data_IF_481052177168
#
_entry.id   IF_481052177168
#
_cell.length_a   1.000
_cell.length_b   1.000
_cell.length_c   1.000
_cell.angle_alpha   90.00
_cell.angle_beta   90.00
_cell.angle_gamma   90.00
#
_symmetry.space_group_name_H-M   'P 1'
#
loop_
_entity.id
_entity.type
_entity.pdbx_description
1 polymer ?
#
# COMPACT_ATOMS: atom_id res chain seq x y z
N UNK A 1 14.17 28.03 65.89
CA UNK A 1 13.49 26.37 65.79
C UNK A 1 13.11 26.34 64.81
N UNK A 2 13.89 25.45 63.68
CA UNK A 2 12.94 24.94 62.64
C UNK A 2 13.46 23.77 62.52
N UNK A 3 12.29 22.76 63.08
CA UNK A 3 12.37 21.04 63.48
C UNK A 3 12.09 20.84 62.09
N UNK A 4 13.12 20.01 60.90
CA UNK A 4 13.34 19.65 59.92
C UNK A 4 13.22 18.28 60.22
N UNK A 5 12.22 17.46 59.91
CA UNK A 5 11.93 16.31 60.32
C UNK A 5 13.25 15.11 59.20
N UNK A 6 14.06 14.60 59.95
CA UNK A 6 14.76 13.62 59.38
C UNK A 6 13.72 12.29 58.49
N UNK A 7 13.84 12.33 57.80
CA UNK A 7 13.46 11.20 57.61
C UNK A 7 13.41 10.13 57.71
N UNK A 8 12.73 8.98 58.55
CA UNK A 8 13.23 7.72 58.77
C UNK A 8 13.55 7.17 57.49
N UNK A 9 14.73 5.77 58.12
CA UNK A 9 14.95 4.95 57.26
C UNK A 9 14.25 3.93 56.35
N UNK A 10 13.20 3.95 57.48
CA UNK A 10 11.73 3.08 56.74
C UNK A 10 11.03 3.95 55.36
N UNK A 11 11.34 5.38 55.33
CA UNK A 11 10.00 6.64 54.38
C UNK A 11 11.13 6.15 53.17
N UNK A 12 12.95 6.16 53.63
CA UNK A 12 13.36 6.11 52.64
C UNK A 12 13.83 4.85 51.58
N UNK A 13 13.33 3.49 52.32
CA UNK A 13 13.35 2.51 51.91
C UNK A 13 11.92 2.26 51.00
N UNK A 14 10.94 2.69 51.90
CA UNK A 14 9.47 2.49 51.36
C UNK A 14 9.56 2.98 49.48
N UNK A 15 10.40 4.27 49.98
CA UNK A 15 10.05 5.15 48.66
C UNK A 15 11.25 4.65 47.23
N UNK A 16 12.48 4.01 47.77
CA UNK A 16 13.22 3.33 47.15
C UNK A 16 12.31 1.69 46.52
N UNK A 17 11.62 1.05 47.04
CA UNK A 17 11.00 0.10 46.57
C UNK A 17 9.82 0.38 45.65
N UNK A 18 9.11 1.52 46.47
CA UNK A 18 8.52 1.65 45.20
C UNK A 18 8.97 2.37 43.81
N UNK A 19 9.67 3.37 44.19
CA UNK A 19 10.20 3.38 42.49
C UNK A 19 10.74 1.94 41.93
N UNK A 20 11.44 1.04 42.46
CA UNK A 20 11.76 -0.41 41.58
C UNK A 20 10.70 -1.19 41.57
N UNK A 21 9.38 -0.95 41.98
CA UNK A 21 8.19 -1.17 41.31
C UNK A 21 7.67 -0.71 40.23
N UNK A 22 7.35 0.49 40.65
CA UNK A 22 7.24 1.36 39.33
C UNK A 22 7.89 1.40 37.86
N UNK A 23 9.58 0.72 38.06
CA UNK A 23 10.27 0.69 36.51
C UNK A 23 10.38 -0.72 36.63
N UNK A 24 10.12 -1.84 37.33
CA UNK A 24 9.27 -2.62 36.84
C UNK A 24 8.46 -3.13 35.71
N UNK A 25 6.99 -2.18 36.49
CA UNK A 25 5.94 -2.10 35.57
C UNK A 25 5.76 -1.38 34.80
N UNK A 26 6.88 -0.11 34.26
CA UNK A 26 7.20 0.42 32.95
C UNK A 26 7.86 -0.35 31.81
N UNK A 27 8.89 -1.03 32.61
CA UNK A 27 9.98 -2.03 31.91
C UNK A 27 8.84 -3.33 31.38
N UNK A 28 8.27 -3.80 31.91
CA UNK A 28 6.85 -4.97 31.48
C UNK A 28 5.87 -4.37 30.62
N UNK A 29 5.40 -3.00 31.05
CA UNK A 29 4.75 -2.21 29.74
C UNK A 29 5.35 -2.21 28.52
N UNK A 30 6.92 -2.09 28.86
CA UNK A 30 7.64 -1.45 26.84
C UNK A 30 7.92 -2.81 26.59
N UNK A 31 8.26 -3.57 27.32
CA UNK A 31 8.77 -5.01 26.59
C UNK A 31 7.24 -5.97 26.89
N UNK A 32 6.21 -5.80 26.95
CA UNK A 32 5.39 -6.65 27.15
C UNK A 32 4.94 -6.91 25.58
N UNK A 33 4.75 -5.87 24.91
CA UNK A 33 4.47 -5.68 23.73
C UNK A 33 5.26 -6.67 22.24
N UNK A 34 6.67 -6.62 23.05
CA UNK A 34 8.13 -6.67 21.97
C UNK A 34 8.30 -7.76 22.36
N UNK A 35 8.18 -8.55 23.41
CA UNK A 35 7.79 -9.64 24.01
C UNK A 35 6.88 -10.67 23.20
N UNK A 36 5.58 -9.85 23.37
CA UNK A 36 4.50 -10.75 22.84
C UNK A 36 4.46 -11.04 21.35
N UNK A 37 5.08 -9.70 20.64
CA UNK A 37 5.51 -9.73 19.06
C UNK A 37 6.10 -10.63 18.68
N UNK A 38 7.63 -10.95 19.36
CA UNK A 38 8.12 -11.47 19.67
C UNK A 38 7.63 -13.65 19.34
N UNK A 39 6.84 -13.29 20.37
CA UNK A 39 6.77 -15.13 20.74
C UNK A 39 5.49 -15.14 19.79
N UNK A 40 4.48 -14.26 19.05
CA UNK A 40 3.68 -14.47 18.54
C UNK A 40 4.15 -15.13 16.61
N UNK A 41 5.29 -14.09 16.84
CA UNK A 41 6.29 -14.37 15.72
C UNK A 41 6.62 -16.08 15.82
N UNK A 42 7.30 -16.40 16.39
CA UNK A 42 8.28 -17.75 16.49
C UNK A 42 7.35 -18.33 16.58
N UNK A 43 5.74 -18.23 17.09
CA UNK A 43 5.01 -19.15 17.35
C UNK A 43 4.10 -19.32 16.02
N UNK A 44 4.08 -18.63 15.16
CA UNK A 44 3.52 -18.73 13.89
C UNK A 44 4.28 -19.20 12.73
N UNK A 45 5.81 -18.78 13.04
CA UNK A 45 6.60 -19.64 12.08
C UNK A 45 6.57 -20.92 12.23
N UNK A 46 6.92 -21.48 13.75
CA UNK A 46 7.29 -22.66 13.75
C UNK A 46 5.97 -23.66 13.46
N UNK A 47 4.70 -23.02 13.42
CA UNK A 47 3.47 -23.87 13.38
C UNK A 47 3.10 -23.25 11.77
N UNK A 48 3.67 -22.62 10.97
CA UNK A 48 3.19 -22.81 9.62
C UNK A 48 4.85 -23.27 9.12
N UNK A 49 6.10 -23.70 9.53
CA UNK A 49 6.99 -24.61 9.02
C UNK A 49 6.63 -25.97 9.58
N UNK A 50 6.49 -26.20 10.48
CA UNK A 50 6.00 -27.76 10.77
C UNK A 50 4.34 -28.03 9.54
N UNK A 51 3.65 -27.09 9.63
CA UNK A 51 2.58 -27.49 8.45
C UNK A 51 3.20 -27.63 7.24
N UNK A 52 4.19 -26.81 6.75
CA UNK A 52 4.64 -26.63 5.31
C UNK A 52 5.48 -28.22 5.69
N UNK A 53 6.27 -28.48 6.51
CA UNK A 53 6.78 -29.78 6.08
C UNK A 53 6.09 -31.28 6.18
N UNK A 54 5.02 -30.91 6.94
CA UNK A 54 3.71 -32.16 6.55
C UNK A 54 3.15 -31.87 5.40
N UNK A 55 2.80 -30.83 5.09
CA UNK A 55 2.18 -30.21 3.48
C UNK A 55 2.96 -30.99 2.40
N UNK A 56 4.51 -30.83 2.18
CA UNK A 56 5.26 -31.22 1.22
C UNK A 56 5.35 -32.53 1.69
N UNK A 57 5.20 -33.40 2.81
CA UNK A 57 5.04 -34.44 2.63
C UNK A 57 3.97 -35.51 2.09
N UNK A 58 2.92 -34.81 2.42
CA UNK A 58 1.43 -34.91 1.72
C UNK A 58 1.25 -35.12 0.06
N UNK A 59 2.10 -33.92 -0.41
CA UNK A 59 2.21 -33.58 -1.70
C UNK A 59 2.65 -34.07 -2.56
N UNK A 60 4.31 -34.70 -2.14
CA UNK A 60 5.15 -35.68 -2.24
C UNK A 60 4.25 -37.35 -2.89
N UNK A 61 2.90 -37.52 -1.70
CA UNK A 61 2.12 -39.04 -1.79
C UNK A 61 1.05 -38.70 -2.57
N UNK A 62 0.62 -37.10 -2.84
CA UNK A 62 -0.80 -36.95 -3.24
C UNK A 62 -0.60 -36.30 -4.64
N UNK A 63 -0.44 -36.77 -5.84
CA UNK A 63 -1.27 -35.37 -7.37
C UNK A 63 -2.28 -35.72 -7.33
N UNK A 64 -3.00 -34.99 -6.63
CA UNK A 64 -4.21 -34.82 -7.01
C UNK A 64 -5.23 -33.14 -7.20
N UNK A 65 -5.81 -33.07 -8.26
CA UNK A 65 -6.58 -31.66 -8.51
C UNK A 65 -7.82 -31.83 -8.20
N UNK A 66 -8.58 -30.57 -7.91
CA UNK A 66 -10.11 -30.42 -7.90
C UNK A 66 -9.96 -29.41 -5.93
N UNK A 67 -10.53 -28.07 -5.90
CA UNK A 67 -12.22 -27.84 -6.39
C UNK A 67 -12.89 -27.30 -5.54
N UNK A 68 -12.83 -25.78 -5.59
CA UNK A 68 -14.24 -25.55 -4.58
C UNK A 68 -13.80 -24.21 -4.20
N UNK A 69 -14.42 -23.30 -4.44
CA UNK A 69 -14.63 -21.77 -4.52
C UNK A 69 -14.21 -20.81 -5.73
N UNK A 70 -14.40 -19.74 -6.13
CA UNK A 70 -14.49 -19.50 -7.78
C UNK A 70 -13.16 -19.33 -7.97
N UNK A 71 -12.94 -19.45 -9.24
CA UNK A 71 -11.30 -19.45 -9.92
C UNK A 71 -10.72 -18.09 -8.92
N UNK A 72 -9.51 -18.34 -8.52
CA UNK A 72 -8.65 -17.24 -8.03
C UNK A 72 -8.30 -16.71 -9.07
N UNK A 73 -8.80 -16.22 -10.54
CA UNK A 73 -8.60 -15.53 -11.60
C UNK A 73 -9.79 -14.47 -11.46
N UNK A 74 -10.90 -15.20 -10.82
CA UNK A 74 -12.21 -14.58 -10.75
C UNK A 74 -12.05 -13.75 -9.68
N UNK A 75 -11.68 -14.24 -8.58
CA UNK A 75 -11.88 -12.82 -7.70
C UNK A 75 -10.69 -11.84 -7.87
N UNK A 76 -9.65 -12.42 -8.12
CA UNK A 76 -8.84 -11.34 -8.76
C UNK A 76 -8.89 -10.18 -9.70
N UNK A 77 -10.22 -10.86 -10.57
CA UNK A 77 -10.67 -10.18 -11.58
C UNK A 77 -12.11 -8.89 -10.87
N UNK A 78 -12.70 -9.40 -10.29
CA UNK A 78 -13.37 -8.81 -9.17
C UNK A 78 -13.06 -8.02 -8.26
N UNK A 79 -12.09 -8.15 -7.69
CA UNK A 79 -10.88 -6.87 -7.06
C UNK A 79 -10.52 -5.92 -7.92
N UNK A 80 -10.69 -6.05 -9.68
CA UNK A 80 -10.12 -4.67 -10.08
C UNK A 80 -8.67 -5.42 -10.65
N UNK A 81 -7.88 -6.42 -10.70
CA UNK A 81 -6.72 -6.93 -11.27
C UNK A 81 -6.79 -7.77 -12.52
N UNK A 82 -5.74 -7.77 -12.30
CA UNK A 82 -5.06 -9.44 -13.31
C UNK A 82 -3.69 -9.66 -12.54
N UNK A 83 -3.32 -10.97 -12.68
CA UNK A 83 -2.20 -11.88 -12.24
C UNK A 83 -1.57 -12.27 -13.66
N UNK A 84 -0.07 -12.11 -13.68
CA UNK A 84 0.55 -12.63 -14.68
C UNK A 84 1.82 -13.65 -14.24
N UNK A 85 1.19 -14.75 -14.44
CA UNK A 85 2.31 -15.52 -13.83
C UNK A 85 3.91 -15.77 -14.09
N UNK A 86 4.01 -15.10 -15.48
CA UNK A 86 5.45 -15.19 -16.36
C UNK A 86 6.18 -14.88 -15.20
N UNK A 87 6.02 -13.31 -14.36
CA UNK A 87 6.36 -12.14 -13.80
C UNK A 87 6.29 -12.46 -12.26
N UNK A 88 5.25 -13.25 -11.82
CA UNK A 88 4.38 -13.12 -10.31
C UNK A 88 3.76 -11.83 -10.10
N UNK A 89 3.34 -11.17 -10.49
CA UNK A 89 3.13 -9.46 -10.48
C UNK A 89 1.48 -9.83 -10.75
N UNK A 90 0.30 -8.82 -10.02
CA UNK A 90 -0.35 -8.48 -9.97
C UNK A 90 -0.57 -7.13 -10.62
N UNK A 91 -1.67 -6.39 -11.31
CA UNK A 91 -1.76 -5.11 -12.11
C UNK A 91 -3.06 -5.16 -11.83
N UNK A 92 -3.63 -3.40 -12.02
CA UNK A 92 -4.54 -2.86 -12.68
C UNK A 92 -4.90 -3.21 -13.74
N UNK A 93 -6.78 -3.59 -14.19
CA UNK A 93 -7.07 -3.71 -15.31
C UNK A 93 -7.95 -2.69 -15.90
N UNK A 94 -7.90 -2.42 -17.26
CA UNK A 94 -8.40 -1.18 -17.63
C UNK A 94 -9.65 -0.49 -17.47
N UNK A 95 -10.41 -1.52 -17.07
CA UNK A 95 -12.25 -1.39 -16.88
C UNK A 95 -12.63 -1.61 -14.91
N UNK A 96 -11.48 -1.24 -14.36
CA UNK A 96 -11.50 -1.76 -13.04
C UNK A 96 -13.03 -0.88 -12.27
N UNK A 97 -13.36 -1.61 -11.81
CA UNK A 97 -13.89 -0.53 -10.98
C UNK A 97 -14.19 0.52 -10.26
N UNK A 98 -13.02 0.74 -9.61
CA UNK A 98 -12.24 2.01 -9.10
C UNK A 98 -11.87 2.88 -10.11
N UNK A 99 -12.22 2.99 -11.56
CA UNK A 99 -12.29 3.45 -12.17
C UNK A 99 -13.60 4.85 -12.13
N UNK A 100 -14.68 3.82 -11.49
CA UNK A 100 -15.73 4.89 -12.15
C UNK A 100 -15.59 5.70 -10.00
N UNK A 101 -15.33 5.17 -8.90
CA UNK A 101 -14.59 6.28 -7.86
C UNK A 101 -14.28 7.52 -8.07
N UNK A 102 -13.51 7.60 -9.14
CA UNK A 102 -12.13 8.95 -9.29
C UNK A 102 -11.10 9.02 -8.01
N UNK A 103 -10.60 10.07 -7.74
CA UNK A 103 -9.96 10.44 -6.59
C UNK A 103 -9.53 11.33 -5.73
N UNK A 104 -9.56 11.67 -4.64
CA UNK A 104 -9.05 12.62 -3.91
C UNK A 104 -8.00 12.38 -2.94
N UNK A 105 -7.71 13.08 -2.08
CA UNK A 105 -6.88 13.31 -1.15
C UNK A 105 -7.56 12.40 0.16
N UNK A 106 -8.13 12.08 0.46
CA UNK A 106 -9.04 11.20 1.62
C UNK A 106 -8.50 9.38 1.16
N UNK A 107 -8.50 9.55 -0.24
CA UNK A 107 -7.84 8.03 -0.15
C UNK A 107 -6.54 7.92 0.02
N UNK A 108 -5.48 9.02 0.14
CA UNK A 108 -4.35 8.76 0.61
C UNK A 108 -4.39 8.48 2.21
N UNK A 109 -5.28 9.52 2.63
CA UNK A 109 -5.73 9.57 4.14
C UNK A 109 -5.89 8.24 4.58
N UNK A 110 -6.59 7.50 4.22
CA UNK A 110 -7.12 6.17 4.16
C UNK A 110 -6.12 5.39 3.92
N UNK A 111 -5.01 4.83 3.24
CA UNK A 111 -4.03 4.08 2.88
C UNK A 111 -3.56 3.30 4.08
N UNK A 112 -2.76 4.07 5.47
CA UNK A 112 -2.41 3.47 6.29
C UNK A 112 -3.33 2.73 7.30
N UNK A 113 -4.81 3.43 8.01
CA UNK A 113 -5.50 2.49 8.28
C UNK A 113 -5.92 1.64 7.55
N UNK A 114 -5.77 1.18 6.76
CA UNK A 114 -6.46 0.16 5.71
C UNK A 114 -4.96 -0.93 4.97
N UNK A 115 -3.75 -0.81 5.66
CA UNK A 115 -2.71 -1.66 5.94
C UNK A 115 -1.80 -1.05 4.82
N UNK A 116 -1.84 -0.25 3.88
CA UNK A 116 -0.76 0.06 3.33
C UNK A 116 0.05 1.21 3.78
N UNK A 117 1.35 1.01 3.86
CA UNK A 117 1.77 2.13 3.78
C UNK A 117 3.05 2.59 2.98
N UNK A 118 2.57 3.44 2.62
CA UNK A 118 2.97 3.86 0.71
C UNK A 118 3.29 5.52 1.03
N UNK A 119 4.49 5.42 0.32
CA UNK A 119 4.83 6.96 0.15
C UNK A 119 3.86 7.60 -0.91
N UNK A 120 3.18 8.55 -1.38
CA UNK A 120 2.66 9.32 -2.03
C UNK A 120 3.35 10.54 -2.95
N UNK A 121 3.56 10.78 -3.80
CA UNK A 121 3.79 11.89 -4.79
C UNK A 121 2.62 12.32 -5.15
N UNK A 122 1.69 13.26 -5.09
CA UNK A 122 1.22 13.98 -6.04
C UNK A 122 1.52 14.95 -7.09
N UNK A 123 1.81 15.29 -8.17
CA UNK A 123 1.50 16.28 -9.16
C UNK A 123 0.62 16.95 -9.23
N UNK A 124 -0.46 18.22 -8.92
CA UNK A 124 -1.21 18.81 -9.30
C UNK A 124 -0.50 19.61 -10.20
N UNK A 125 -1.54 20.42 -10.95
CA UNK A 125 -1.30 21.36 -12.04
C UNK A 125 -2.19 21.52 -12.98
N UNK A 126 -2.47 22.69 -14.08
CA UNK A 126 -3.36 23.38 -14.17
C UNK A 126 -2.66 23.15 -16.08
N UNK A 127 -4.31 22.72 -17.39
CA UNK A 127 -3.65 22.49 -18.37
C UNK A 127 -5.12 22.66 -19.15
N UNK A 128 -5.28 23.07 -20.08
CA UNK A 128 -6.28 23.26 -20.96
C UNK A 128 -7.71 23.69 -20.26
N UNK A 129 -7.54 24.19 -19.30
CA UNK A 129 -8.79 24.53 -18.45
C UNK A 129 -9.22 23.47 -17.75
N UNK A 130 -8.57 22.49 -17.47
CA UNK A 130 -8.83 21.68 -16.51
C UNK A 130 -7.11 21.63 -15.41
N UNK A 131 -8.36 20.86 -14.14
CA UNK A 131 -7.48 20.58 -13.01
C UNK A 131 -6.22 18.83 -12.99
N UNK A 132 -5.42 18.80 -13.09
CA UNK A 132 -4.59 17.59 -13.84
C UNK A 132 -4.10 17.28 -12.00
N UNK A 133 -4.22 16.22 -12.03
CA UNK A 133 -3.36 15.40 -10.78
C UNK A 133 -2.63 13.80 -11.58
N UNK A 134 -1.49 13.46 -11.42
CA UNK A 134 -0.64 12.46 -11.65
C UNK A 134 -0.05 12.39 -10.30
N UNK A 135 -0.20 11.52 -9.90
CA UNK A 135 0.35 10.59 -8.53
C UNK A 135 1.22 9.73 -8.62
N UNK A 136 1.89 9.56 -7.91
CA UNK A 136 3.14 8.61 -7.78
C UNK A 136 2.77 7.96 -6.61
N UNK A 137 2.96 6.45 -6.25
CA UNK A 137 3.04 5.44 -5.31
C UNK A 137 3.89 4.60 -4.90
N UNK A 138 4.58 4.20 -3.95
CA UNK A 138 5.47 2.96 -3.44
C UNK A 138 5.47 2.61 -2.58
N UNK A 139 5.16 1.31 -2.12
CA UNK A 139 5.34 0.79 -0.69
C UNK A 139 4.59 -0.72 -0.18
N UNK A 140 4.55 -0.65 0.83
CA UNK A 140 3.77 -2.13 0.98
C UNK A 140 2.04 -2.20 1.13
N UNK A 141 1.32 -2.89 0.21
CA UNK A 141 0.06 -2.87 0.30
C UNK A 141 -0.31 -4.11 0.37
N UNK A 142 -0.35 -3.87 2.31
CA UNK A 142 -0.91 -5.47 2.91
C UNK A 142 0.12 -6.48 2.21
N UNK A 143 0.12 -7.79 2.17
CA UNK A 143 0.89 -8.45 1.53
C UNK A 143 1.59 -8.73 0.37
N UNK A 144 1.81 -7.51 -0.40
CA UNK A 144 1.90 -7.08 -1.48
C UNK A 144 3.16 -5.80 -1.56
N UNK A 145 4.45 -6.24 -2.30
CA UNK A 145 5.15 -4.69 -2.03
C UNK A 145 4.84 -4.01 -3.76
N UNK A 146 4.94 -3.21 -3.85
CA UNK A 146 4.18 -2.52 -5.11
C UNK A 146 4.24 -1.20 -5.36
N UNK A 147 4.00 -0.54 -6.80
CA UNK A 147 3.93 0.66 -7.30
C UNK A 147 2.49 0.82 -8.67
N UNK A 148 2.48 2.18 -7.99
CA UNK A 148 1.10 2.94 -9.09
C UNK A 148 1.73 4.92 -9.42
N UNK A 149 1.35 4.32 -10.61
CA UNK A 149 1.16 5.83 -11.56
C UNK A 149 -0.43 6.02 -11.61
N UNK A 150 -1.06 7.16 -11.55
CA UNK A 150 -2.31 7.78 -11.65
C UNK A 150 -2.58 8.67 -12.33
N UNK A 151 -3.47 8.55 -13.43
CA UNK A 151 -3.24 9.76 -14.08
C UNK A 151 -5.40 10.52 -13.86
N UNK A 152 -5.31 11.38 -13.15
CA UNK A 152 -6.71 12.07 -12.68
C UNK A 152 -6.96 13.66 -13.55
N UNK A 153 -8.57 14.24 -13.39
CA UNK A 153 -8.37 15.60 -14.11
C UNK A 153 -9.57 15.57 -13.39
N UNK A 154 -9.47 17.43 -13.28
CA UNK A 154 -11.23 17.50 -12.41
C UNK A 154 -11.11 18.87 -13.39
N UNK A 155 -12.62 19.17 -13.83
CA UNK A 155 -13.54 20.64 -14.28
C UNK A 155 -13.98 21.04 -13.14
N UNK A 156 -14.51 20.32 -12.10
CA UNK A 156 -15.41 20.77 -10.68
C UNK A 156 -14.72 22.15 -10.06
N UNK A 157 -15.48 22.81 -9.19
CA UNK A 157 -14.90 23.15 -8.05
C UNK A 157 -14.18 22.55 -7.18
N UNK A 158 -13.37 23.04 -5.97
CA UNK A 158 -13.22 22.06 -4.84
C UNK A 158 -14.64 21.80 -3.52
N UNK A 159 -14.73 20.54 -3.53
CA UNK A 159 -15.97 20.09 -2.40
C UNK A 159 -15.46 20.16 -1.29
N UNK A 160 -15.86 21.06 -0.67
CA UNK A 160 -16.08 21.43 0.58
C UNK A 160 -17.23 20.37 1.51
N UNK A 161 -16.74 19.02 2.18
CA UNK A 161 -17.83 18.57 3.24
C UNK A 161 -17.15 18.59 4.53
N UNK A 162 -18.06 19.73 5.08
CA UNK A 162 -17.41 20.19 6.83
C UNK A 162 -17.15 18.66 7.50
N UNK A 163 -16.10 18.54 7.96
CA UNK A 163 -15.21 17.55 8.89
C UNK A 163 -15.02 15.99 7.87
N UNK A 164 -14.90 16.07 6.84
CA UNK A 164 -15.03 14.87 6.12
C UNK A 164 -14.01 15.30 4.92
N UNK A 165 -14.06 16.51 4.07
CA UNK A 165 -13.38 16.58 2.77
C UNK A 165 -13.45 17.68 2.47
N UNK A 166 -12.38 18.75 2.44
CA UNK A 166 -11.48 19.90 1.84
C UNK A 166 -10.73 19.85 0.69
N UNK A 167 -11.62 19.99 -0.85
CA UNK A 167 -10.26 20.02 -1.79
C UNK A 167 -10.78 19.28 -2.78
N UNK A 168 -9.73 18.95 -3.69
CA UNK A 168 -10.21 18.56 -5.48
C UNK A 168 -10.82 17.39 -5.26
N UNK A 169 -11.64 16.82 -5.52
CA UNK A 169 -11.83 15.59 -6.32
C UNK A 169 -11.34 15.57 -7.80
N UNK A 170 -11.46 14.31 -8.44
CA UNK A 170 -10.35 14.37 -9.62
C UNK A 170 -11.45 12.79 -10.47
N UNK A 171 -11.61 12.80 -11.49
CA UNK A 171 -11.73 11.40 -12.60
C UNK A 171 -10.60 11.30 -12.95
N UNK A 172 -10.94 9.84 -12.91
CA UNK A 172 -9.98 9.00 -13.21
C UNK A 172 -9.97 9.37 -14.72
N UNK A 173 -8.46 9.27 -15.21
CA UNK A 173 -8.49 10.10 -16.81
C UNK A 173 -9.41 8.97 -18.25
N UNK A 174 -10.09 9.59 -18.75
CA UNK A 174 -10.94 9.03 -19.71
C UNK A 174 -10.09 8.31 -20.87
N UNK A 175 -10.54 7.84 -21.73
CA UNK A 175 -10.12 6.88 -22.69
C UNK A 175 -8.93 7.53 -23.30
N UNK A 176 -9.18 8.94 -23.93
CA UNK A 176 -8.85 9.85 -24.78
C UNK A 176 -7.67 10.84 -24.00
N UNK A 177 -8.07 10.69 -22.63
CA UNK A 177 -6.90 11.24 -21.72
C UNK A 177 -5.74 10.22 -21.18
N UNK A 178 -5.96 9.08 -21.41
CA UNK A 178 -4.99 8.19 -21.24
C UNK A 178 -3.14 8.35 -21.02
N UNK A 179 -2.57 8.85 -20.52
CA UNK A 179 -0.96 8.87 -21.23
C UNK A 179 -0.38 7.24 -20.87
N UNK A 180 0.63 7.60 -21.92
CA UNK A 180 1.60 6.67 -21.85
C UNK A 180 2.70 6.57 -20.81
N UNK A 181 2.86 5.85 -19.89
CA UNK A 181 3.26 5.74 -18.79
C UNK A 181 4.49 4.34 -18.66
N UNK A 182 5.47 4.28 -17.79
CA UNK A 182 5.86 3.33 -17.22
C UNK A 182 7.09 3.64 -16.13
N UNK A 183 6.86 2.76 -15.55
CA UNK A 183 8.06 2.78 -14.72
C UNK A 183 9.02 1.54 -14.36
N UNK A 184 10.33 1.78 -13.55
CA UNK A 184 11.33 0.74 -13.23
C UNK A 184 10.96 0.77 -11.51
N UNK A 185 10.32 -0.19 -10.80
CA UNK A 185 10.78 -0.74 -9.34
C UNK A 185 11.65 -1.09 -8.77
N UNK A 186 12.17 -0.42 -7.85
CA UNK A 186 13.53 -0.74 -7.38
C UNK A 186 13.64 -0.91 -5.95
N UNK A 187 14.55 -2.21 -5.17
CA UNK A 187 14.46 -2.63 -3.66
C UNK A 187 15.73 -2.84 -3.35
N UNK A 188 16.61 -1.41 -2.73
CA UNK A 188 17.38 -1.61 -2.42
C UNK A 188 18.92 -1.56 -3.52
N UNK A 189 18.02 -0.63 -4.53
CA UNK A 189 19.11 -0.30 -5.89
C UNK A 189 19.18 -1.54 -6.63
N UNK A 190 18.29 -2.72 -6.47
CA UNK A 190 17.88 -4.09 -7.08
C UNK A 190 16.34 -3.92 -7.99
N UNK A 191 16.51 -3.96 -9.02
CA UNK A 191 15.48 -4.25 -9.77
C UNK A 191 14.31 -4.85 -9.92
N UNK A 192 13.38 -5.12 -8.89
CA UNK A 192 11.79 -5.91 -8.51
C UNK A 192 11.37 -6.09 -9.66
N UNK A 193 10.67 -5.51 -10.45
CA UNK A 193 9.84 -5.09 -11.87
C UNK A 193 9.80 -3.84 -12.63
N UNK A 194 9.11 -4.25 -13.93
CA UNK A 194 8.61 -3.52 -14.61
C UNK A 194 7.22 -3.10 -15.18
N UNK A 195 6.68 -2.17 -15.67
CA UNK A 195 5.44 -2.14 -16.63
C UNK A 195 5.98 -0.93 -17.17
N UNK A 196 5.10 -0.76 -18.70
CA UNK A 196 4.73 -0.27 -19.15
C UNK A 196 3.67 -0.26 -19.70
N UNK A 197 2.72 1.06 -20.24
CA UNK A 197 1.45 1.03 -20.93
C UNK A 197 0.69 2.65 -20.75
N UNK A 198 -0.46 2.39 -22.00
CA UNK A 198 -1.32 3.28 -21.63
C UNK A 198 -2.21 3.48 -20.83
N UNK A 199 -2.33 3.77 -20.11
CA UNK A 199 -3.39 3.82 -18.68
C UNK A 199 -3.45 5.14 -18.42
N UNK A 200 -4.96 4.77 -17.43
CA UNK A 200 -5.07 6.23 -16.69
C UNK A 200 -4.59 5.68 -14.97
N UNK A 201 -4.32 4.21 -14.53
CA UNK A 201 -4.00 3.98 -13.56
C UNK A 201 -3.14 2.72 -13.70
N UNK A 202 -1.37 3.05 -13.85
CA UNK A 202 -0.79 1.59 -14.38
C UNK A 202 -0.44 1.44 -12.76
N UNK A 203 -0.73 0.36 -12.62
CA UNK A 203 0.10 -0.72 -11.37
C UNK A 203 0.57 -2.17 -11.62
N UNK A 204 1.66 -2.35 -10.21
CA UNK A 204 1.87 -3.65 -10.46
C UNK A 204 2.65 -3.52 -8.60
N UNK A 205 2.16 -5.44 -8.54
CA UNK A 205 2.23 -5.17 -7.25
C UNK A 205 2.49 -6.92 -7.29
N UNK A 206 3.97 -7.16 -6.36
CA UNK A 206 4.49 -8.62 -6.24
C UNK A 206 4.18 -8.93 -4.46
N UNK A 207 3.18 -10.22 -4.91
CA UNK A 207 2.51 -10.47 -3.76
C UNK A 207 3.83 -11.63 -2.64
N UNK A 208 3.76 -11.27 -1.27
CA UNK A 208 4.68 -11.93 -0.29
C UNK A 208 6.07 -11.73 -0.53
N UNK A 209 6.35 -10.66 -1.18
CA UNK A 209 7.46 -9.72 -0.87
C UNK A 209 7.43 -8.23 0.16
N UNK A 210 8.22 -8.60 1.07
CA UNK A 210 8.02 -7.31 1.99
C UNK A 210 8.75 -5.99 1.80
N UNK A 211 8.42 -5.08 2.09
CA UNK A 211 9.68 -3.97 1.08
C UNK A 211 9.28 -2.45 2.46
N UNK A 212 10.04 -2.01 3.49
CA UNK A 212 9.38 -0.51 3.80
C UNK A 212 9.81 0.52 3.07
N UNK A 213 8.81 0.88 2.82
CA UNK A 213 8.61 2.14 1.65
C UNK A 213 10.28 3.10 1.43
N UNK A 214 10.84 3.34 2.09
CA UNK A 214 12.16 3.70 2.26
C UNK A 214 13.45 2.84 1.51
N UNK A 215 13.09 1.87 1.28
CA UNK A 215 14.16 0.35 0.72
C UNK A 215 13.66 0.58 -0.51
N UNK A 216 12.77 1.16 -1.01
CA UNK A 216 11.57 1.54 -2.64
C UNK A 216 12.11 2.45 -3.56
N UNK A 217 12.85 2.77 -4.59
CA UNK A 217 12.92 3.29 -5.33
C UNK A 217 11.83 3.54 -7.08
N UNK A 218 12.02 4.25 -7.44
CA UNK A 218 11.35 3.98 -8.97
C UNK A 218 11.33 4.91 -10.18
N UNK A 219 11.53 4.72 -11.08
CA UNK A 219 11.93 5.06 -12.38
C UNK A 219 10.58 5.43 -12.66
N UNK A 220 10.27 6.73 -13.14
CA UNK A 220 9.00 6.86 -13.73
C UNK A 220 9.21 7.47 -15.17
N UNK A 221 8.20 7.36 -15.85
CA UNK A 221 8.13 7.66 -17.87
C UNK A 221 6.76 8.13 -17.74
N UNK A 222 6.94 9.18 -18.22
CA UNK A 222 5.00 9.83 -18.38
C UNK A 222 5.42 10.75 -19.87
N UNK A 223 4.53 9.72 -21.15
CA UNK A 223 4.22 10.51 -22.48
C UNK A 223 3.19 11.92 -21.71
N UNK A 224 3.66 12.82 -22.16
CA UNK A 224 2.02 13.78 -22.02
C UNK A 224 1.41 14.32 -23.19
N UNK A 225 0.64 14.68 -23.36
CA UNK A 225 0.05 14.93 -24.50
C UNK A 225 0.29 15.82 -25.75
N UNK A 226 0.75 16.80 -25.39
CA UNK A 226 1.75 17.75 -25.98
C UNK A 226 2.64 18.83 -25.36
N UNK A 227 3.34 19.42 -25.93
CA UNK A 227 4.40 20.36 -25.01
C UNK A 227 4.10 21.30 -24.53
N UNK A 228 2.36 22.01 -24.48
CA UNK A 228 1.95 22.99 -23.26
C UNK A 228 1.65 21.99 -22.04
N UNK A 229 1.18 20.71 -21.90
CA UNK A 229 0.94 19.83 -21.07
C UNK A 229 1.95 19.43 -20.24
N UNK A 230 3.14 19.15 -20.77
CA UNK A 230 4.62 18.67 -20.28
C UNK A 230 4.86 20.04 -19.93
N UNK A 231 4.83 21.18 -20.51
CA UNK A 231 5.86 22.48 -19.69
C UNK A 231 4.78 22.74 -18.33
N UNK A 232 3.52 22.50 -18.03
CA UNK A 232 2.88 22.75 -17.18
C UNK A 232 2.80 21.98 -15.85
N UNK A 233 3.52 20.48 -16.52
CA UNK A 233 4.02 19.60 -15.45
C UNK A 233 5.08 19.71 -15.53
N UNK A 234 6.04 19.84 -15.81
CA UNK A 234 7.93 19.99 -15.56
C UNK A 234 7.67 21.43 -14.52
N UNK A 235 6.50 22.45 -14.65
CA UNK A 235 6.50 23.47 -13.22
C UNK A 235 5.72 23.29 -12.16
N UNK A 236 5.14 21.80 -12.09
CA UNK A 236 4.24 21.05 -11.03
C UNK A 236 5.62 20.25 -10.10
N UNK A 237 5.96 19.78 -11.56
CA UNK A 237 7.79 19.04 -10.28
C UNK A 237 8.39 19.71 -9.45
N UNK A 238 8.56 21.39 -10.06
CA UNK A 238 9.08 22.23 -9.41
C UNK A 238 8.87 22.41 -8.60
N UNK A 239 7.26 23.09 -8.42
CA UNK A 239 7.06 23.20 -6.97
C UNK A 239 6.89 22.24 -6.12
N UNK A 240 6.70 20.95 -6.28
CA UNK A 240 6.62 20.01 -5.79
C UNK A 240 7.90 19.90 -5.08
N UNK A 241 8.65 20.19 -5.82
CA UNK A 241 10.57 20.49 -5.05
C UNK A 241 11.40 19.96 -5.85
N UNK A 242 11.16 19.05 -7.09
CA UNK A 242 12.09 18.52 -8.15
C UNK A 242 12.96 19.31 -8.42
N UNK A 243 14.17 19.62 -8.94
CA UNK A 243 15.45 20.50 -10.11
C UNK A 243 15.53 20.00 -11.05
N UNK A 244 15.70 21.14 -11.78
CA UNK A 244 16.31 20.40 -13.06
C UNK A 244 16.90 19.06 -13.72
N UNK A 245 18.04 18.78 -12.52
CA UNK A 245 18.46 17.64 -12.61
C UNK A 245 17.79 16.21 -12.44
N UNK A 246 16.92 16.69 -11.93
CA UNK A 246 16.46 15.02 -10.97
C UNK A 246 15.14 14.83 -11.91
N UNK A 247 15.42 14.93 -13.39
CA UNK A 247 14.34 14.59 -14.28
C UNK A 247 14.75 15.05 -15.67
N UNK A 248 14.69 13.95 -16.87
CA UNK A 248 14.90 14.11 -18.15
C UNK A 248 13.60 14.39 -19.00
N UNK A 249 14.23 15.11 -19.76
CA UNK A 249 12.74 15.47 -21.07
C UNK A 249 13.42 14.95 -22.33
N UNK A 250 12.50 14.09 -23.02
CA UNK A 250 12.25 13.57 -24.90
C UNK A 250 11.29 13.73 -24.96
N UNK A 251 10.88 15.14 -26.07
CA UNK A 251 9.69 15.43 -26.73
C UNK A 251 9.01 15.84 -25.98
N UNK A 252 7.88 15.10 -25.63
CA UNK A 252 6.84 15.14 -24.47
C UNK A 252 7.04 14.14 -23.14
N UNK A 253 8.23 13.36 -23.75
CA UNK A 253 7.92 12.05 -22.49
C UNK A 253 8.86 13.03 -21.21
N UNK A 254 9.02 12.31 -20.10
CA UNK A 254 9.55 13.32 -18.61
C UNK A 254 9.71 11.70 -18.07
N UNK A 255 11.20 11.73 -17.79
CA UNK A 255 11.87 10.61 -16.97
C UNK A 255 12.18 11.42 -15.45
N UNK A 256 11.79 10.25 -14.51
CA UNK A 256 12.26 11.47 -13.54
C UNK A 256 12.77 9.94 -12.13
N UNK A 257 13.48 10.19 -11.41
CA UNK A 257 14.14 9.35 -10.12
C UNK A 257 13.28 9.73 -9.24
N UNK A 258 11.89 8.97 -8.88
CA UNK A 258 11.51 8.80 -6.79
C UNK A 258 11.89 7.84 -6.27
N UNK A 259 12.72 8.07 -5.06
CA UNK A 259 13.18 8.24 -4.50
C UNK A 259 12.51 8.32 -2.78
N UNK A 260 12.56 9.88 -2.83
CA UNK A 260 11.84 9.88 -1.21
C UNK A 260 10.64 11.28 -1.79
N UNK A 261 9.66 11.25 -1.22
CA UNK A 261 8.32 11.93 -1.38
C UNK A 261 9.41 13.51 -1.12
N UNK A 262 9.29 14.39 -2.17
CA UNK A 262 9.05 15.81 -1.72
C UNK A 262 7.62 16.42 -1.20
N UNK A 263 6.51 15.74 -1.69
CA UNK A 263 4.89 16.05 -0.95
C UNK A 263 5.34 15.77 0.46
N UNK A 264 4.04 15.98 1.56
CA UNK A 264 3.67 15.65 2.16
C UNK A 264 3.23 14.51 2.74
N UNK A 265 3.53 13.37 3.21
CA UNK A 265 3.11 12.34 3.23
C UNK A 265 1.24 12.03 3.86
N UNK A 266 0.06 11.57 3.77
CA UNK A 266 -0.92 11.27 4.20
C UNK A 266 -0.48 11.68 5.76
N UNK A 267 -1.56 11.83 6.78
CA UNK A 267 -1.68 12.47 8.26
C UNK A 267 -1.73 11.25 9.09
N UNK A 268 -2.35 10.20 8.35
CA UNK A 268 -2.68 8.93 9.21
C UNK A 268 -1.31 7.94 9.16
N UNK A 269 -0.07 8.73 8.78
CA UNK A 269 1.37 7.73 8.82
C UNK A 269 2.11 8.10 9.69
N UNK A 270 2.49 7.20 10.91
CA UNK A 270 3.07 7.79 11.91
C UNK A 270 4.00 7.16 11.89
N UNK A 271 5.34 7.43 12.36
CA UNK A 271 6.87 6.45 12.47
C UNK A 271 6.51 5.15 13.56
N UNK A 272 5.25 5.33 14.51
CA UNK A 272 4.85 4.59 15.61
C UNK A 272 3.94 3.43 14.71
N UNK A 273 2.78 3.98 14.41
CA UNK A 273 1.92 3.01 13.68
C UNK A 273 2.46 2.20 12.17
N UNK A 274 3.09 3.18 11.53
CA UNK A 274 3.75 2.80 10.43
C UNK A 274 5.01 1.25 10.47
N UNK A 275 5.91 1.65 12.03
CA UNK A 275 6.57 -0.07 12.32
C UNK A 275 5.66 -0.92 13.19
N UNK A 276 4.49 -0.70 13.54
CA UNK A 276 4.12 -1.61 14.15
C UNK A 276 3.50 -2.78 13.04
N UNK A 277 2.40 -1.47 11.83
CA UNK A 277 1.89 -1.93 11.10
C UNK A 277 2.85 -2.93 9.99
N UNK A 278 4.11 -2.45 9.68
CA UNK A 278 5.20 -3.34 8.86
C UNK A 278 5.73 -3.85 9.42
N UNK A 279 5.62 -4.55 10.55
CA UNK A 279 6.29 -5.77 11.45
C UNK A 279 5.08 -6.81 11.34
N UNK A 280 3.94 -6.12 11.61
CA UNK A 280 3.11 -7.37 11.10
C UNK A 280 3.02 -7.90 9.33
N UNK A 281 2.95 -6.87 8.38
CA UNK A 281 3.07 -7.52 7.16
C UNK A 281 3.89 -7.90 7.01
N UNK A 282 5.69 -7.78 7.58
CA UNK A 282 6.78 -8.41 7.53
C UNK A 282 6.63 -9.82 7.88
N UNK A 283 5.62 -10.08 9.25
CA UNK A 283 5.90 -11.54 9.74
C UNK A 283 4.85 -12.69 8.40
N UNK A 284 3.68 -12.18 7.94
CA UNK A 284 2.85 -12.44 6.93
C UNK A 284 3.60 -12.76 5.48
N UNK A 285 4.36 -11.97 5.31
CA UNK A 285 5.56 -12.09 3.86
C UNK A 285 6.26 -13.11 4.45
N UNK A 286 7.18 -13.51 5.51
CA UNK A 286 7.70 -14.39 6.24
C UNK A 286 7.56 -15.64 6.17
N UNK A 287 5.89 -15.72 6.93
CA UNK A 287 4.95 -16.81 6.92
C UNK A 287 4.80 -17.36 5.22
N UNK A 288 4.05 -16.64 4.46
CA UNK A 288 4.19 -16.77 2.91
C UNK A 288 5.13 -17.49 2.00
N UNK A 289 6.15 -16.46 2.27
CA UNK A 289 8.04 -17.57 1.41
C UNK A 289 7.60 -18.15 2.28
N UNK A 290 7.73 -18.70 3.35
CA UNK A 290 7.83 -20.37 4.02
C UNK A 290 6.74 -21.40 3.27
N UNK A 291 5.49 -20.67 3.27
CA UNK A 291 4.45 -21.57 2.93
C UNK A 291 4.31 -22.18 1.34
N UNK A 292 5.05 -21.08 0.55
CA UNK A 292 4.87 -21.07 -0.86
C UNK A 292 6.21 -21.77 -1.10
N UNK A 293 7.37 -21.79 -0.60
CA UNK A 293 8.79 -22.42 -0.75
C UNK A 293 8.78 -23.24 -1.96
N UNK A 294 9.16 -23.39 -3.14
CA UNK A 294 9.53 -24.95 -3.79
C UNK A 294 8.05 -24.61 -4.86
N UNK A 295 6.99 -23.48 -5.07
CA UNK A 295 6.06 -23.86 -5.58
C UNK A 295 6.34 -22.59 -6.57
N UNK A 296 5.63 -22.82 -8.11
CA UNK A 296 5.30 -21.74 -9.20
C UNK A 296 4.14 -21.68 -9.26
N UNK A 297 3.54 -22.08 -9.57
CA UNK A 297 1.82 -22.05 -9.80
C UNK A 297 1.17 -20.83 -8.32
N UNK A 298 0.09 -20.21 -9.02
CA UNK A 298 -0.22 -19.01 -7.79
C UNK A 298 -1.18 -20.32 -7.54
N UNK A 299 -1.97 -21.18 -8.15
CA UNK A 299 -3.34 -21.83 -7.56
C UNK A 299 -2.54 -22.73 -6.05
N UNK A 300 -1.60 -22.92 -6.74
CA UNK A 300 -0.62 -23.74 -5.68
C UNK A 300 0.17 -23.20 -4.11
N UNK A 301 0.47 -22.16 -4.44
CA UNK A 301 0.76 -21.17 -3.61
C UNK A 301 -0.25 -20.51 -2.63
N UNK A 302 -1.30 -20.77 -3.40
CA UNK A 302 -2.78 -19.88 -2.78
C UNK A 302 -2.78 -21.00 -1.94
N UNK A 303 -3.04 -22.93 -2.20
CA UNK A 303 -3.27 -23.58 -1.72
C UNK A 303 -2.14 -24.16 -0.32
N UNK A 304 -1.34 -23.69 -0.38
CA UNK A 304 -0.21 -24.10 0.57
C UNK A 304 -0.60 -23.27 1.59
N UNK A 305 -1.11 -22.56 1.10
CA UNK A 305 -1.21 -20.87 2.61
C UNK A 305 -2.36 -21.35 2.58
N UNK A 306 -3.27 -21.79 2.22
CA UNK A 306 -5.29 -21.93 2.71
C UNK A 306 -4.60 -23.40 3.88
N UNK A 307 -3.77 -24.79 3.38
CA UNK A 307 -3.81 -25.27 4.64
C UNK A 307 -2.25 -25.07 5.43
N UNK A 308 -1.65 -24.69 5.20
CA UNK A 308 -0.69 -24.17 6.17
C UNK A 308 -1.04 -22.99 7.08
N UNK A 309 -1.52 -22.05 6.62
CA UNK A 309 -1.95 -20.67 7.89
C UNK A 309 -3.61 -20.03 7.19
N UNK A 310 -4.80 -20.84 7.31
CA UNK A 310 -5.87 -20.00 7.20
C UNK A 310 -6.08 -18.75 7.72
N UNK A 311 -5.23 -18.26 8.83
CA UNK A 311 -5.30 -16.85 9.14
C UNK A 311 -4.59 -15.94 8.03
N UNK A 312 -3.85 -16.40 7.54
CA UNK A 312 -2.86 -15.59 6.67
C UNK A 312 -3.76 -15.44 4.87
N UNK A 313 -4.25 -16.52 4.71
CA UNK A 313 -4.83 -17.68 3.64
C UNK A 313 -6.42 -15.96 3.26
N UNK A 314 -6.95 -15.73 4.77
CA UNK A 314 -8.21 -14.46 4.89
C UNK A 314 -7.48 -13.07 4.44
N UNK A 315 -6.09 -12.94 4.78
CA UNK A 315 -5.44 -11.44 4.51
C UNK A 315 -4.66 -11.92 3.17
N UNK A 316 -4.54 -12.66 2.37
CA UNK A 316 -4.60 -13.18 0.86
C UNK A 316 -5.51 -12.17 -0.10
N UNK A 317 -6.55 -12.13 0.36
CA UNK A 317 -7.65 -11.49 -0.70
C UNK A 317 -7.95 -10.27 -0.15
N UNK A 318 -7.25 -9.54 1.12
CA UNK A 318 -7.49 -8.12 1.23
C UNK A 318 -6.75 -7.25 0.31
N UNK A 319 -5.80 -8.05 -0.64
CA UNK A 319 -5.62 -7.08 -1.89
C UNK A 319 -6.39 -6.08 -2.43
N UNK A 320 -5.92 -4.90 -2.20
CA UNK A 320 -6.90 -3.83 -3.02
C UNK A 320 -8.05 -2.99 -1.54
N UNK A 321 -8.31 -3.68 -0.63
CA UNK A 321 -9.22 -3.49 0.66
C UNK A 321 -10.92 -2.73 -0.03
N UNK A 322 -10.96 -3.72 -1.28
CA UNK A 322 -12.14 -2.96 -2.10
C UNK A 322 -13.14 -2.49 -1.28
N UNK A 323 -14.20 -3.14 -0.46
CA UNK A 323 -14.94 -2.71 0.30
C UNK A 323 -14.87 -2.01 1.15
N UNK A 324 -13.46 -0.95 1.98
CA UNK A 324 -12.89 0.07 2.28
C UNK A 324 -12.79 1.16 2.35
N UNK A 325 -12.01 1.08 0.52
CA UNK A 325 -12.14 2.12 -0.40
C UNK A 325 -13.65 2.90 -0.55
N UNK A 326 -14.10 1.63 -1.35
CA UNK A 326 -15.99 1.84 -0.76
C UNK A 326 -16.26 2.65 -0.02
N UNK A 327 -15.98 2.73 1.23
CA UNK A 327 -16.26 2.87 2.40
C UNK A 327 -16.24 4.63 2.39
N UNK A 328 -15.03 4.93 1.88
CA UNK A 328 -14.58 6.31 1.53
C UNK A 328 -15.32 6.86 0.82
N UNK A 329 -15.53 6.34 -0.35
CA UNK A 329 -16.22 7.03 -1.41
C UNK A 329 -17.98 6.63 -1.47
N UNK A 330 -18.74 5.85 -0.47
CA UNK A 330 -19.92 6.19 -0.12
C UNK A 330 -19.84 7.51 1.04
N UNK A 331 -19.11 8.05 1.44
CA UNK A 331 -19.28 9.16 2.24
C UNK A 331 -19.12 9.95 1.25
N UNK A 332 -18.62 10.70 0.37
CA UNK A 332 -18.64 11.47 -0.73
C UNK A 332 -19.58 11.46 -1.93
N UNK A 333 -20.45 10.33 -2.11
CA UNK A 333 -20.55 10.12 -3.54
C UNK A 333 -21.88 10.78 -3.52
N UNK A 334 -22.42 11.32 -2.83
CA UNK A 334 -23.65 11.83 -2.37
C UNK A 334 -23.52 13.57 -2.68
N UNK A 335 -22.75 13.87 -2.98
CA UNK A 335 -22.03 15.71 -2.84
C UNK A 335 -21.29 15.73 -4.22
N UNK A 336 -21.21 14.01 -4.86
CA UNK A 336 -20.64 14.38 -6.22
C UNK A 336 -21.05 14.62 -7.39
N UNK A 337 -22.85 14.67 -7.59
CA UNK A 337 -23.92 14.65 -8.56
C UNK A 337 -23.69 13.42 -9.30
N UNK A 338 -22.66 12.16 -9.41
CA UNK A 338 -22.65 11.66 -10.21
C UNK A 338 -23.39 10.38 -10.40
N UNK A 339 -23.75 10.47 -11.59
CA UNK A 339 -24.57 9.12 -11.83
C UNK A 339 -23.26 7.94 -12.05
N UNK A 340 -23.50 7.23 -10.93
CA UNK A 340 -22.84 5.95 -11.09
C UNK A 340 -23.21 4.80 -11.19
N UNK A 341 -23.00 4.13 -12.92
CA UNK A 341 -23.40 2.91 -13.13
C UNK A 341 -23.41 1.72 -11.97
N UNK A 342 -24.59 1.67 -11.12
CA UNK A 342 -24.66 0.93 -10.14
C UNK A 342 -23.61 -0.96 -11.13
N UNK A 343 -24.26 -1.33 -12.48
CA UNK A 343 -23.41 -2.25 -12.51
C UNK A 343 -21.89 -2.16 -12.56
N UNK A 344 -20.91 -1.22 -12.09
CA UNK A 344 -19.89 -1.31 -12.26
C UNK A 344 -19.37 -1.39 -10.92
N UNK A 345 -20.11 -1.46 -9.66
CA UNK A 345 -19.91 -1.70 -8.25
C UNK A 345 -19.45 -3.13 -7.96
N UNK A 346 -18.66 -3.99 -7.58
CA UNK A 346 -19.00 -5.05 -7.04
C UNK A 346 -20.03 -5.27 -6.07
N UNK A 347 -20.75 -5.99 -6.03
CA UNK A 347 -22.50 -6.63 -5.37
C UNK A 347 -21.76 -6.98 -4.28
#
# INVERSE_FOLDING_TARGET
>A
MLNIPLLTSEVVSFNLWFSIFLIAIFAVILSGPILYEYISYRVSYRRAEKRYYSAVKKVFSEQRDDGGGGSIDELIGTAGYAYNQTNDLFFSTMYAWQRSMGYCRLYDEAAAPLGMIIDSEPIRFSYAGRRWLIEFWKGQYGMTTGCELGVYSSQWPDLNIPGVFDGTFYTCASNEDRLYMGFVLYKNGEELFNRKGRHWWLTAFKLGEYSEPSELSMDVYITLKSRGMRDAFLKALQRAGYKEGDYEVRKNTVALFYDKPHSRQPYTRSAATDKMMLAQLKRNCDVYQTLTKGYTSMKDKVKAVKEGSPELYTELFKIGKTASIFSVFDKIKDYLNIEVDGNQLPK
#
